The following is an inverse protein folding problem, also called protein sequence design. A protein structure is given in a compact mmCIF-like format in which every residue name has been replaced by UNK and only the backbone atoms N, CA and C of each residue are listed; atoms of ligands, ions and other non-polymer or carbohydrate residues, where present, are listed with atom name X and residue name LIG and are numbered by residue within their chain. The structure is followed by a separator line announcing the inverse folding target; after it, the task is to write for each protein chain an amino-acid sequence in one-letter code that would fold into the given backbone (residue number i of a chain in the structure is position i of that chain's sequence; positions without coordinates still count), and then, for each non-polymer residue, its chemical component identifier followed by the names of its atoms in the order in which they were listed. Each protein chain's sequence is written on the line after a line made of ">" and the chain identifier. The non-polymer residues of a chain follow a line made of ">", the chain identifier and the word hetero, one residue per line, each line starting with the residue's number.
data_IF_361103812418
#
_entry.id   IF_361103812418
#
_cell.length_a   1.000
_cell.length_b   1.000
_cell.length_c   1.000
_cell.angle_alpha   90.00
_cell.angle_beta   90.00
_cell.angle_gamma   90.00
#
_symmetry.space_group_name_H-M   'P 1'
#
loop_
_entity.id
_entity.type
_entity.pdbx_description
1 polymer ?
#
# COMPACT_ATOMS: atom_id res chain seq x y z
N UNK A 1 21.05 48.40 -19.65
CA UNK A 1 20.06 47.55 -19.67
C UNK A 1 18.92 46.75 -19.04
N UNK A 2 17.40 47.12 -18.98
CA UNK A 2 16.36 46.85 -17.83
C UNK A 2 16.19 45.54 -18.36
N UNK A 3 16.56 45.22 -17.02
CA UNK A 3 15.55 43.73 -16.99
C UNK A 3 14.09 43.32 -17.41
N UNK A 4 13.75 42.47 -18.94
CA UNK A 4 12.64 42.40 -18.87
C UNK A 4 11.82 42.15 -17.68
N UNK A 5 10.39 42.60 -17.58
CA UNK A 5 9.55 42.21 -16.32
C UNK A 5 9.06 41.08 -16.99
N UNK A 6 9.43 39.58 -16.21
CA UNK A 6 8.76 38.79 -16.41
C UNK A 6 7.69 38.24 -16.22
N UNK A 7 6.94 38.88 -15.12
CA UNK A 7 5.77 38.62 -14.13
C UNK A 7 4.92 39.72 -15.36
N UNK A 8 5.29 40.39 -15.76
CA UNK A 8 4.08 41.29 -16.98
C UNK A 8 3.97 40.42 -18.46
N UNK A 9 5.71 39.85 -18.41
CA UNK A 9 5.51 39.04 -19.73
C UNK A 9 4.57 37.95 -19.89
N UNK A 10 4.71 37.03 -18.49
CA UNK A 10 3.60 35.88 -18.18
C UNK A 10 1.79 36.07 -17.87
N UNK A 11 1.50 37.49 -17.76
CA UNK A 11 0.37 37.81 -17.90
C UNK A 11 0.38 38.27 -19.23
N UNK A 12 0.75 38.53 -20.08
CA UNK A 12 0.41 38.93 -21.29
C UNK A 12 0.46 37.28 -22.02
N UNK A 13 1.39 36.42 -21.53
CA UNK A 13 1.43 35.29 -22.53
C UNK A 13 0.10 34.46 -22.16
N UNK A 14 0.01 34.32 -20.92
CA UNK A 14 -1.53 33.91 -20.22
C UNK A 14 -3.02 34.82 -20.86
N UNK A 15 -3.04 35.79 -21.34
CA UNK A 15 -3.49 36.81 -21.96
C UNK A 15 -3.99 35.89 -23.36
N UNK A 16 -2.51 35.93 -24.06
CA UNK A 16 -2.71 35.70 -25.84
C UNK A 16 -2.97 34.51 -25.89
N UNK A 17 -2.39 33.66 -25.06
CA UNK A 17 -2.54 31.90 -24.98
C UNK A 17 -3.83 31.27 -25.17
N UNK A 18 -5.08 32.14 -24.81
CA UNK A 18 -6.69 31.70 -24.68
C UNK A 18 -6.86 31.55 -26.32
N UNK A 19 -6.73 32.63 -27.23
CA UNK A 19 -7.19 31.92 -28.76
C UNK A 19 -5.65 30.99 -29.29
N UNK A 20 -6.13 30.04 -30.04
CA UNK A 20 -5.39 28.72 -30.09
C UNK A 20 -4.30 28.45 -31.21
N UNK A 21 -3.35 27.94 -30.35
CA UNK A 21 -2.06 27.34 -31.67
C UNK A 21 -1.16 27.80 -31.27
N UNK A 22 -0.52 29.33 -30.43
CA UNK A 22 0.87 29.13 -30.44
C UNK A 22 2.14 28.63 -29.55
N UNK A 23 2.89 28.21 -30.03
CA UNK A 23 4.04 27.54 -29.34
C UNK A 23 4.78 28.70 -28.26
N UNK A 24 4.99 28.37 -26.97
CA UNK A 24 5.96 29.27 -26.39
C UNK A 24 6.84 30.03 -26.94
N UNK A 25 7.63 28.81 -27.63
CA UNK A 25 8.79 29.21 -28.48
C UNK A 25 8.75 30.51 -29.22
N UNK A 26 7.66 29.65 -30.30
CA UNK A 26 7.14 31.20 -31.45
C UNK A 26 6.74 32.54 -30.80
N UNK A 27 6.19 32.78 -29.45
CA UNK A 27 5.48 33.40 -28.80
C UNK A 27 6.99 34.34 -28.10
N UNK A 28 7.66 33.77 -27.65
CA UNK A 28 9.16 34.48 -26.96
C UNK A 28 9.79 34.70 -27.98
N UNK A 29 9.98 34.44 -29.47
CA UNK A 29 10.82 34.93 -30.51
C UNK A 29 10.17 36.22 -30.95
N UNK A 30 8.94 35.91 -31.05
CA UNK A 30 7.98 37.33 -31.80
C UNK A 30 8.41 38.22 -30.61
N UNK A 31 8.24 38.47 -28.90
CA UNK A 31 8.61 39.39 -28.43
C UNK A 31 10.13 39.53 -28.13
N UNK A 32 10.72 38.69 -28.88
CA UNK A 32 12.46 39.08 -29.53
C UNK A 32 13.25 38.48 -28.25
N UNK A 33 12.62 37.40 -27.45
CA UNK A 33 12.90 36.69 -25.94
C UNK A 33 13.70 35.94 -26.20
N UNK A 34 14.91 35.49 -25.83
CA UNK A 34 15.95 34.06 -26.14
C UNK A 34 14.86 33.10 -25.06
N UNK A 35 14.40 32.46 -25.93
CA UNK A 35 13.17 30.96 -25.08
C UNK A 35 13.62 30.51 -24.19
N UNK A 36 15.15 30.24 -23.90
CA UNK A 36 16.09 29.34 -23.55
C UNK A 36 16.13 29.94 -21.92
N UNK A 37 15.84 31.26 -21.74
CA UNK A 37 15.97 32.29 -20.85
C UNK A 37 14.56 32.27 -20.33
N UNK A 38 13.67 32.64 -21.21
CA UNK A 38 12.00 32.80 -20.99
C UNK A 38 11.53 31.47 -20.55
N UNK A 39 11.86 30.22 -21.10
CA UNK A 39 11.12 29.13 -20.58
C UNK A 39 10.78 29.32 -18.96
N UNK A 40 11.85 29.62 -18.33
CA UNK A 40 12.23 29.08 -16.72
C UNK A 40 10.80 30.44 -15.92
N UNK A 41 10.34 31.48 -17.13
CA UNK A 41 9.41 32.63 -16.25
C UNK A 41 8.31 32.25 -16.91
N UNK A 42 8.13 32.13 -18.33
CA UNK A 42 6.58 31.64 -18.99
C UNK A 42 6.42 30.56 -18.72
N UNK A 43 5.69 30.28 -18.30
CA UNK A 43 4.79 28.86 -17.55
C UNK A 43 3.50 28.58 -18.35
N UNK A 44 3.16 27.77 -18.93
CA UNK A 44 1.50 27.05 -19.41
C UNK A 44 1.18 26.52 -18.30
N UNK A 45 0.39 27.17 -17.87
CA UNK A 45 -0.85 26.47 -17.06
C UNK A 45 -0.75 25.22 -17.19
N UNK A 46 0.15 24.24 -17.35
CA UNK A 46 -1.07 22.71 -17.55
C UNK A 46 -2.16 22.33 -16.19
N UNK A 47 -2.95 21.83 -16.58
CA UNK A 47 -3.87 21.41 -15.99
C UNK A 47 -3.56 20.51 -15.13
N UNK A 48 -2.70 19.91 -15.34
CA UNK A 48 -2.05 18.98 -14.30
C UNK A 48 -0.97 19.54 -12.84
N UNK A 49 -0.86 20.87 -12.75
CA UNK A 49 -0.15 21.54 -12.27
C UNK A 49 -0.90 22.07 -10.72
N UNK A 50 -2.04 21.86 -11.00
CA UNK A 50 -2.83 22.05 -9.71
C UNK A 50 -3.31 21.08 -9.14
N UNK A 51 -3.09 19.81 -9.60
CA UNK A 51 -3.21 18.39 -9.03
C UNK A 51 -2.40 18.22 -8.20
N UNK A 52 -1.25 18.31 -8.55
CA UNK A 52 0.05 17.58 -7.59
C UNK A 52 -0.01 18.02 -6.39
N UNK A 53 -0.44 18.89 -5.95
CA UNK A 53 -0.71 19.17 -4.21
C UNK A 53 -1.59 18.05 -3.63
N UNK A 54 -2.70 18.03 -4.46
CA UNK A 54 -3.80 17.01 -3.87
C UNK A 54 -3.55 15.92 -4.20
N UNK A 55 -2.95 15.43 -5.49
CA UNK A 55 -2.04 14.11 -5.49
C UNK A 55 -1.12 13.78 -4.27
N UNK A 56 -0.21 14.70 -4.25
CA UNK A 56 0.72 14.23 -2.84
C UNK A 56 0.33 14.13 -1.54
N UNK A 57 -0.63 14.87 -1.31
CA UNK A 57 -1.41 14.76 -0.30
C UNK A 57 -2.20 14.14 0.36
N UNK A 58 -3.17 13.40 -0.92
CA UNK A 58 -3.54 11.99 -0.76
C UNK A 58 -2.86 10.79 -0.82
N UNK A 59 -1.52 11.05 -1.97
CA UNK A 59 -0.25 10.09 -1.48
C UNK A 59 0.36 9.73 0.01
N UNK A 60 0.85 10.67 0.55
CA UNK A 60 1.23 10.95 2.54
C UNK A 60 -0.27 10.70 2.91
N UNK A 61 -0.88 11.05 2.93
CA UNK A 61 -2.74 10.54 3.85
C UNK A 61 -2.86 9.24 3.66
N UNK A 62 -3.13 8.49 2.27
CA UNK A 62 -2.80 6.87 1.87
C UNK A 62 -1.64 6.39 2.54
N UNK A 63 -0.41 6.97 2.78
CA UNK A 63 1.15 6.23 3.51
C UNK A 63 0.67 6.32 5.20
N UNK A 64 0.52 7.21 5.47
CA UNK A 64 -0.47 7.23 6.88
C UNK A 64 -1.28 6.48 7.10
N UNK A 65 -2.22 6.69 6.29
CA UNK A 65 -3.79 5.44 6.87
C UNK A 65 -2.83 4.10 6.42
N UNK A 66 -1.89 3.46 5.34
CA UNK A 66 -1.50 2.17 5.55
C UNK A 66 -0.55 1.79 6.51
N UNK A 67 0.18 3.17 7.40
CA UNK A 67 1.47 3.32 7.37
C UNK A 67 1.00 3.09 9.75
N UNK A 68 -0.18 3.88 9.70
CA UNK A 68 -0.51 4.04 11.13
C UNK A 68 -1.69 2.73 11.39
N UNK A 69 -2.28 2.43 10.24
CA UNK A 69 -3.70 1.31 10.24
C UNK A 69 -3.03 -0.21 10.36
N UNK A 70 -1.78 -0.32 10.13
CA UNK A 70 -0.90 -1.28 10.06
C UNK A 70 0.14 -1.41 11.00
N UNK A 71 -0.10 -0.91 12.53
CA UNK A 71 0.21 -1.17 13.93
C UNK A 71 -0.49 -2.51 13.73
N UNK A 72 -0.18 -3.50 13.08
CA UNK A 72 0.31 -4.89 14.09
C UNK A 72 -0.43 -5.14 15.01
N UNK A 73 -1.52 -5.07 15.88
CA UNK A 73 -2.53 -5.10 17.18
C UNK A 73 -3.02 -6.39 16.71
N UNK A 74 -2.73 -7.30 16.46
CA UNK A 74 -2.57 -8.93 16.34
C UNK A 74 -2.19 -9.20 17.95
N UNK A 75 -1.90 -8.54 18.32
CA UNK A 75 -0.84 -8.87 19.91
C UNK A 75 -0.04 -9.77 19.54
N UNK A 76 0.26 -10.10 18.26
CA UNK A 76 1.33 -11.05 18.07
C UNK A 76 2.85 -10.55 18.11
N UNK A 77 4.23 -11.06 18.53
CA UNK A 77 5.20 -10.76 17.83
C UNK A 77 5.75 -11.09 16.44
N UNK A 78 6.57 -9.98 15.97
CA UNK A 78 7.31 -10.45 14.73
C UNK A 78 7.57 -12.01 14.06
N UNK A 79 7.95 -12.54 15.59
CA UNK A 79 8.19 -13.90 15.04
C UNK A 79 6.87 -15.01 15.29
N UNK A 80 5.82 -14.50 15.79
CA UNK A 80 4.56 -15.48 16.46
C UNK A 80 4.03 -15.37 15.30
N UNK A 81 4.27 -13.89 14.41
CA UNK A 81 3.54 -13.83 12.99
C UNK A 81 4.44 -14.62 11.89
N UNK A 82 5.79 -14.76 11.61
CA UNK A 82 6.43 -15.90 10.89
C UNK A 82 6.01 -17.19 11.10
N UNK A 83 6.14 -17.48 12.14
CA UNK A 83 5.44 -18.96 13.11
C UNK A 83 3.98 -19.26 12.08
N UNK A 84 2.75 -18.23 12.22
CA UNK A 84 1.84 -18.45 11.64
C UNK A 84 1.53 -18.69 10.22
N UNK A 85 2.37 -17.76 9.56
CA UNK A 85 2.81 -17.79 8.11
C UNK A 85 3.40 -18.70 7.50
N UNK A 86 4.36 -19.53 8.39
CA UNK A 86 5.11 -20.72 8.13
C UNK A 86 4.15 -22.50 8.44
N UNK A 87 3.18 -22.15 9.03
CA UNK A 87 2.73 -22.75 9.81
C UNK A 87 0.96 -23.37 8.74
N UNK A 88 1.16 -21.73 7.93
CA UNK A 88 -0.13 -22.19 7.28
C UNK A 88 0.15 -22.65 5.65
N UNK A 89 1.71 -23.20 5.77
CA UNK A 89 2.52 -23.59 4.65
C UNK A 89 2.16 -25.21 4.83
N UNK A 90 2.27 -25.90 5.61
CA UNK A 90 2.79 -27.16 5.73
C UNK A 90 1.92 -27.60 7.21
N UNK A 91 1.16 -26.93 8.06
CA UNK A 91 0.51 -27.54 9.31
C UNK A 91 1.03 -28.20 10.05
N UNK A 92 2.56 -27.78 9.99
CA UNK A 92 3.68 -28.67 11.03
C UNK A 92 4.20 -27.78 12.03
N UNK A 93 3.74 -27.76 13.03
CA UNK A 93 4.31 -26.83 14.14
C UNK A 93 6.15 -26.86 14.77
N UNK A 94 6.32 -27.97 14.72
CA UNK A 94 7.90 -27.81 14.92
C UNK A 94 8.48 -27.63 13.56
N UNK A 95 8.23 -27.71 12.47
CA UNK A 95 9.18 -27.46 11.55
C UNK A 95 8.74 -25.25 11.11
N UNK A 96 7.53 -25.11 11.40
CA UNK A 96 7.11 -23.85 11.30
C UNK A 96 8.12 -22.95 12.31
N UNK A 97 7.50 -23.42 13.65
CA UNK A 97 8.84 -23.05 14.66
C UNK A 97 10.47 -22.24 14.39
N UNK A 98 11.15 -24.10 13.75
CA UNK A 98 12.14 -23.67 12.96
C UNK A 98 12.77 -22.78 12.33
N UNK A 99 11.53 -22.27 11.10
CA UNK A 99 11.33 -21.79 10.23
C UNK A 99 11.22 -19.83 10.77
N UNK A 100 10.57 -19.90 11.45
CA UNK A 100 10.12 -18.95 12.15
C UNK A 100 11.44 -18.19 13.65
N UNK A 101 12.11 -19.45 13.07
CA UNK A 101 13.94 -19.09 13.87
C UNK A 101 13.88 -19.29 15.65
N UNK A 102 12.74 -20.07 15.79
CA UNK A 102 13.12 -20.51 17.40
C UNK A 102 14.19 -21.87 17.43
N UNK A 103 14.22 -21.95 19.25
CA UNK A 103 15.84 -23.06 19.03
C UNK A 103 15.19 -24.29 18.32
N UNK A 104 15.86 -25.34 17.65
CA UNK A 104 15.45 -26.38 17.12
C UNK A 104 15.45 -27.30 18.27
N UNK A 105 15.97 -27.24 19.37
CA UNK A 105 16.33 -28.04 20.63
C UNK A 105 15.07 -28.09 21.46
N UNK A 106 14.14 -26.80 21.21
CA UNK A 106 12.78 -26.85 22.16
C UNK A 106 11.47 -26.22 21.01
N UNK A 107 12.62 -26.52 19.81
CA UNK A 107 10.87 -25.92 18.45
C UNK A 107 9.76 -26.97 18.67
N UNK A 108 9.64 -27.78 18.87
CA UNK A 108 8.37 -28.88 19.40
C UNK A 108 7.51 -28.78 20.47
N UNK A 109 8.11 -28.39 21.20
CA UNK A 109 7.35 -27.45 22.27
C UNK A 109 7.05 -26.11 22.79
N UNK A 110 8.05 -25.27 21.97
CA UNK A 110 7.61 -24.04 21.57
C UNK A 110 6.43 -24.00 21.05
N UNK A 111 6.59 -25.13 19.31
CA UNK A 111 5.42 -25.14 18.20
C UNK A 111 3.98 -25.05 19.00
N UNK A 112 4.05 -26.33 20.25
CA UNK A 112 2.86 -26.78 20.47
C UNK A 112 2.68 -25.58 21.44
N UNK A 113 3.18 -25.02 22.07
CA UNK A 113 2.55 -24.19 23.11
C UNK A 113 2.07 -22.46 21.99
N UNK A 114 2.77 -22.49 21.12
CA UNK A 114 2.20 -21.19 20.35
C UNK A 114 0.95 -21.75 19.78
N UNK A 115 0.62 -23.19 19.28
CA UNK A 115 -0.78 -23.74 19.10
C UNK A 115 -1.90 -23.24 19.76
N UNK A 116 -1.36 -23.38 20.92
CA UNK A 116 -2.19 -23.05 22.25
C UNK A 116 -2.21 -21.96 22.90
N UNK A 117 -1.59 -20.54 22.20
CA UNK A 117 -1.90 -19.11 22.53
C UNK A 117 -3.48 -18.69 21.34
N UNK A 118 -4.09 -18.59 22.24
CA UNK A 118 -5.51 -17.73 21.83
C UNK A 118 -4.98 -16.76 20.64
N UNK A 119 -4.08 -15.90 21.05
CA UNK A 119 -3.78 -15.19 19.62
C UNK A 119 -3.33 -15.55 18.44
N UNK A 120 -2.31 -16.58 18.49
CA UNK A 120 -1.44 -17.43 17.69
C UNK A 120 -2.76 -18.09 16.45
N UNK A 121 -3.65 -18.17 17.54
CA UNK A 121 -5.12 -19.80 17.36
C UNK A 121 -5.59 -18.48 15.96
N UNK A 122 -6.03 -17.37 16.40
CA UNK A 122 -7.08 -16.29 16.09
C UNK A 122 -6.58 -15.90 15.02
N UNK A 123 -5.00 -15.49 14.52
CA UNK A 123 -4.27 -14.96 13.84
C UNK A 123 -4.31 -16.55 12.60
N UNK A 124 -4.27 -17.30 12.74
CA UNK A 124 -4.26 -18.79 11.66
C UNK A 124 -5.82 -18.71 11.20
N UNK A 125 -6.58 -18.33 11.84
CA UNK A 125 -8.03 -18.75 11.31
C UNK A 125 -8.05 -17.57 10.65
N UNK A 126 -7.93 -16.17 11.28
CA UNK A 126 -7.64 -15.05 9.89
C UNK A 126 -7.41 -15.19 8.68
N UNK A 127 -6.31 -15.51 8.93
CA UNK A 127 -5.58 -15.90 7.55
C UNK A 127 -5.80 -16.63 6.38
N UNK A 128 -6.07 -17.76 7.20
CA UNK A 128 -7.25 -19.09 6.34
C UNK A 128 -8.70 -18.36 5.78
N UNK A 129 -8.89 -17.93 6.54
CA UNK A 129 -10.56 -17.30 6.01
C UNK A 129 -10.28 -16.03 4.85
N UNK A 130 -9.43 -15.13 4.95
CA UNK A 130 -8.84 -14.25 3.77
C UNK A 130 -8.25 -15.07 2.46
N UNK A 131 -7.67 -16.02 3.08
CA UNK A 131 -6.80 -16.89 1.87
C UNK A 131 -8.46 -17.36 1.14
N UNK A 132 -9.28 -18.29 1.93
CA UNK A 132 -10.81 -18.63 1.32
C UNK A 132 -11.42 -17.80 0.38
N UNK A 133 -11.13 -16.13 0.80
CA UNK A 133 -12.41 -15.37 0.34
C UNK A 133 -11.62 -14.81 -0.78
N UNK A 134 -10.08 -15.38 -0.68
CA UNK A 134 -9.37 -14.70 -1.91
C UNK A 134 -9.35 -15.92 -3.19
N UNK A 135 -9.73 -17.04 -2.75
CA UNK A 135 -9.13 -18.25 -3.59
C UNK A 135 -10.65 -18.22 -4.35
N UNK A 136 -12.06 -18.14 -3.28
CA UNK A 136 -12.80 -18.50 -3.79
C UNK A 136 -13.65 -17.57 -4.80
N UNK A 137 -14.18 -17.45 -5.98
CA UNK A 137 -15.06 -16.37 -6.19
C UNK A 137 -16.57 -16.10 -5.80
N UNK A 138 -16.88 -17.19 -4.66
CA UNK A 138 -18.57 -17.18 -4.57
C UNK A 138 -18.47 -17.04 -3.43
N UNK A 139 -19.55 -15.93 -2.60
CA UNK A 139 -19.97 -16.37 -1.49
C UNK A 139 -20.34 -17.27 -0.92
N UNK A 140 -21.36 -18.02 -1.23
CA UNK A 140 -21.70 -19.54 -0.54
C UNK A 140 -20.63 -20.26 -0.83
N UNK A 141 -19.52 -20.61 -1.87
CA UNK A 141 -18.49 -21.38 -1.62
C UNK A 141 -17.62 -21.09 -0.13
N UNK A 142 -17.18 -19.74 0.17
CA UNK A 142 -16.39 -19.32 1.29
C UNK A 142 -17.71 -19.84 2.48
N UNK A 143 -19.23 -19.55 2.49
CA UNK A 143 -19.72 -19.68 3.62
C UNK A 143 -19.88 -21.52 4.13
N UNK A 144 -19.70 -22.20 2.77
CA UNK A 144 -19.88 -23.69 2.89
C UNK A 144 -18.03 -24.23 3.52
N UNK A 145 -17.10 -23.39 2.81
CA UNK A 145 -15.75 -23.80 3.87
C UNK A 145 -15.47 -23.47 4.93
N UNK A 146 -16.19 -22.08 4.88
CA UNK A 146 -15.95 -21.52 6.78
C UNK A 146 -16.54 -22.48 7.66
N UNK A 147 -17.36 -22.80 6.91
CA UNK A 147 -18.68 -23.73 8.10
C UNK A 147 -17.75 -24.88 8.03
N UNK A 148 -17.73 -25.90 7.49
CA UNK A 148 -16.73 -26.94 7.39
C UNK A 148 -15.60 -26.40 8.45
N UNK A 149 -14.35 -25.22 8.14
CA UNK A 149 -13.62 -24.70 9.30
C UNK A 149 -14.22 -24.68 10.76
N UNK A 150 -15.41 -24.21 10.69
CA UNK A 150 -15.91 -24.24 12.29
C UNK A 150 -16.45 -25.40 12.88
N UNK A 151 -17.32 -25.95 11.88
CA UNK A 151 -17.74 -27.55 12.65
C UNK A 151 -16.51 -28.36 12.87
N UNK A 152 -15.56 -28.58 12.05
CA UNK A 152 -14.54 -29.60 12.37
C UNK A 152 -13.35 -29.32 13.39
N UNK A 153 -13.07 -27.51 13.76
CA UNK A 153 -12.59 -27.22 14.77
C UNK A 153 -13.51 -27.73 16.25
N UNK A 154 -15.20 -27.77 16.28
CA UNK A 154 -15.61 -28.20 17.72
C UNK A 154 -15.78 -29.23 17.98
N UNK A 155 -15.42 -30.22 17.21
CA UNK A 155 -15.94 -31.51 17.57
C UNK A 155 -14.07 -32.56 17.51
N UNK A 156 -12.95 -32.26 17.79
CA UNK A 156 -11.56 -32.41 17.87
C UNK A 156 -10.97 -32.54 18.78
N UNK A 157 -11.58 -31.35 20.15
CA UNK A 157 -10.68 -31.12 21.00
C UNK A 157 -11.09 -32.63 22.35
N UNK A 158 -12.10 -33.44 21.89
CA UNK A 158 -12.69 -34.63 23.11
C UNK A 158 -12.55 -35.53 22.74
N UNK A 159 -11.33 -36.46 22.33
CA UNK A 159 -10.33 -37.92 21.93
C UNK A 159 -9.35 -37.60 22.15
#
# INVERSE_FOLDING_TARGET
>A
MAKPDWGELQRRFLSDHAAPGVSPKDWCEAQGLNYATARRYIKKPTAQTAQKPAQKKLRTAQKEKCAEELVDDDGLTDQQRLFVAEYLKDHNATQAAIRAGYSKKTAEQIGYQLLQKTSVAQASAQQQKASIVRTLGSADEVLEQMWRLATFDANQLSQ
#
